data_IF_856288306687
#
_entry.id   IF_856288306687
#
_cell.length_a   1.000
_cell.length_b   1.000
_cell.length_c   1.000
_cell.angle_alpha   90.00
_cell.angle_beta   90.00
_cell.angle_gamma   90.00
#
_symmetry.space_group_name_H-M   'P 1'
#
loop_
_entity.id
_entity.type
_entity.pdbx_description
1 polymer ?
#
# COMPACT_ATOMS: atom_id res chain seq x y z
N UNK A 1 3.06 -20.00 -15.81
CA UNK A 1 2.97 -21.40 -17.24
C UNK A 1 1.58 -22.11 -16.86
N UNK A 2 0.58 -22.07 -18.51
CA UNK A 2 -0.15 -22.64 -17.87
C UNK A 2 -0.34 -24.07 -17.92
N UNK A 3 0.82 -24.77 -18.22
CA UNK A 3 1.35 -26.14 -17.99
C UNK A 3 1.49 -26.66 -16.49
N UNK A 4 1.49 -25.47 -15.74
CA UNK A 4 2.16 -25.97 -14.82
C UNK A 4 0.66 -25.83 -13.35
N UNK A 5 -0.26 -25.65 -13.53
CA UNK A 5 -1.17 -25.38 -13.40
C UNK A 5 -1.69 -27.38 -13.21
N UNK A 6 -1.86 -27.96 -12.05
CA UNK A 6 -2.05 -29.41 -11.58
C UNK A 6 -3.32 -29.73 -12.47
N UNK A 7 -4.58 -28.77 -11.99
CA UNK A 7 -5.62 -28.63 -12.93
C UNK A 7 -5.58 -29.06 -14.24
N UNK A 8 -4.81 -27.95 -14.81
CA UNK A 8 -4.62 -27.94 -16.51
C UNK A 8 -4.03 -29.45 -17.25
N UNK A 9 -3.08 -29.69 -16.30
CA UNK A 9 -2.72 -31.49 -16.81
C UNK A 9 -3.73 -32.34 -16.51
N UNK A 10 -4.45 -32.30 -15.45
CA UNK A 10 -5.56 -33.74 -15.41
C UNK A 10 -6.89 -33.17 -16.37
N UNK A 11 -6.59 -32.18 -16.82
CA UNK A 11 -7.51 -31.80 -18.04
C UNK A 11 -7.11 -32.77 -19.37
N UNK A 12 -6.04 -32.37 -19.48
CA UNK A 12 -5.37 -32.92 -20.81
C UNK A 12 -4.46 -33.86 -20.86
N UNK A 13 -4.07 -34.53 -19.62
CA UNK A 13 -3.53 -35.61 -20.06
C UNK A 13 -4.17 -36.70 -20.03
N UNK A 14 -5.61 -36.76 -19.58
CA UNK A 14 -6.90 -37.92 -19.55
C UNK A 14 -6.72 -38.51 -21.14
N UNK A 15 -6.59 -40.04 -21.40
CA UNK A 15 -6.78 -40.32 -23.01
C UNK A 15 -8.43 -40.44 -23.24
N UNK A 16 -9.30 -40.61 -22.63
CA UNK A 16 -10.68 -39.74 -22.79
C UNK A 16 -10.72 -38.34 -23.66
N UNK A 17 -9.83 -37.41 -23.48
CA UNK A 17 -9.88 -35.65 -24.15
C UNK A 17 -9.11 -35.88 -24.97
N UNK A 18 -8.78 -37.05 -25.42
CA UNK A 18 -8.43 -36.91 -26.96
C UNK A 18 -8.74 -35.90 -28.05
N UNK A 19 -10.04 -36.09 -27.57
CA UNK A 19 -11.06 -35.02 -28.63
C UNK A 19 -10.32 -33.08 -28.44
N UNK A 20 -9.90 -33.33 -27.74
CA UNK A 20 -9.84 -31.80 -26.92
C UNK A 20 -8.19 -31.26 -27.88
N UNK A 21 -7.90 -32.02 -28.50
CA UNK A 21 -6.93 -32.05 -30.05
C UNK A 21 -7.50 -30.79 -31.24
N UNK A 22 -8.83 -30.79 -31.07
CA UNK A 22 -9.36 -29.77 -32.18
C UNK A 22 -9.88 -28.06 -31.30
N UNK A 23 -9.56 -27.27 -32.04
CA UNK A 23 -10.15 -26.20 -31.60
C UNK A 23 -10.89 -25.64 -30.91
N UNK A 24 -11.93 -25.94 -31.20
CA UNK A 24 -13.65 -25.98 -30.90
C UNK A 24 -14.00 -26.65 -29.09
N UNK A 25 -13.22 -27.70 -28.86
CA UNK A 25 -13.21 -28.53 -27.89
C UNK A 25 -12.61 -27.52 -27.00
N UNK A 26 -11.02 -27.08 -27.01
CA UNK A 26 -10.06 -26.69 -26.40
C UNK A 26 -11.15 -25.28 -25.49
N UNK A 27 -11.44 -24.64 -26.70
CA UNK A 27 -12.64 -23.11 -26.26
C UNK A 27 -13.71 -23.62 -25.27
N UNK A 28 -13.94 -25.03 -25.26
CA UNK A 28 -15.30 -25.26 -25.14
C UNK A 28 -14.82 -25.55 -23.19
N UNK A 29 -13.82 -25.95 -23.57
CA UNK A 29 -12.78 -26.62 -21.97
C UNK A 29 -12.28 -25.40 -21.04
N UNK A 30 -12.06 -24.36 -22.01
CA UNK A 30 -11.72 -22.84 -21.36
C UNK A 30 -12.47 -22.34 -21.12
N UNK A 31 -13.91 -22.16 -21.15
CA UNK A 31 -15.10 -21.68 -20.82
C UNK A 31 -15.18 -22.83 -19.46
N UNK A 32 -15.09 -23.82 -19.89
CA UNK A 32 -16.12 -25.31 -18.38
C UNK A 32 -15.72 -24.97 -17.57
N UNK A 33 -14.08 -25.15 -17.67
CA UNK A 33 -13.18 -24.62 -16.62
C UNK A 33 -12.54 -23.46 -15.61
N UNK A 34 -13.31 -22.09 -16.34
CA UNK A 34 -12.84 -20.84 -16.25
C UNK A 34 -11.11 -20.74 -15.90
N UNK A 35 -10.55 -21.28 -17.07
CA UNK A 35 -9.53 -20.96 -17.57
C UNK A 35 -8.83 -19.78 -17.88
N UNK A 36 -8.40 -18.74 -17.12
CA UNK A 36 -7.57 -17.33 -17.04
C UNK A 36 -6.60 -17.12 -16.71
N UNK A 37 -5.36 -17.01 -17.22
CA UNK A 37 -4.08 -16.28 -17.55
C UNK A 37 -3.80 -14.93 -17.79
N UNK A 38 -3.69 -14.20 -16.43
CA UNK A 38 -3.48 -12.72 -17.20
C UNK A 38 -1.87 -12.38 -17.81
N UNK A 39 -1.30 -12.21 -18.76
CA UNK A 39 -1.96 -11.06 -19.34
C UNK A 39 -2.97 -11.39 -20.99
N UNK A 40 -2.92 -12.99 -21.13
CA UNK A 40 -3.28 -13.46 -22.30
C UNK A 40 -4.82 -13.70 -22.20
N UNK A 41 -5.46 -12.93 -23.75
CA UNK A 41 -6.99 -13.27 -23.84
C UNK A 41 -7.06 -14.97 -24.47
N UNK A 42 -8.46 -14.97 -24.16
CA UNK A 42 -8.96 -16.25 -24.93
C UNK A 42 -8.34 -16.57 -25.51
N UNK A 43 -8.34 -16.01 -26.83
CA UNK A 43 -7.98 -15.92 -27.82
C UNK A 43 -6.33 -16.97 -27.99
N UNK A 44 -5.62 -16.16 -27.24
CA UNK A 44 -4.00 -16.30 -26.95
C UNK A 44 -4.35 -17.63 -26.07
N UNK A 45 -4.53 -17.63 -24.89
CA UNK A 45 -4.61 -19.36 -24.20
C UNK A 45 -5.22 -20.81 -25.29
N UNK A 46 -6.09 -20.45 -25.94
CA UNK A 46 -6.78 -21.20 -27.17
C UNK A 46 -5.34 -21.59 -27.78
N UNK A 47 -5.10 -20.66 -28.52
CA UNK A 47 -3.54 -20.71 -29.00
C UNK A 47 -2.15 -21.29 -28.18
N UNK A 48 -2.27 -20.84 -27.78
CA UNK A 48 -0.84 -21.55 -26.81
C UNK A 48 -1.38 -22.72 -26.02
N UNK A 49 -2.60 -23.27 -25.83
CA UNK A 49 -2.64 -24.73 -25.43
C UNK A 49 -2.81 -25.60 -26.58
N UNK A 50 -2.94 -25.33 -27.76
CA UNK A 50 -3.17 -25.79 -29.38
C UNK A 50 -1.84 -26.34 -29.22
N UNK A 51 -1.37 -25.27 -29.29
CA UNK A 51 0.66 -25.59 -29.46
C UNK A 51 0.81 -26.71 -28.63
N UNK A 52 1.05 -26.41 -27.22
CA UNK A 52 1.34 -27.35 -26.19
C UNK A 52 0.68 -28.60 -25.92
N UNK A 53 -0.76 -28.63 -26.84
CA UNK A 53 -1.26 -30.14 -27.16
C UNK A 53 -0.82 -30.78 -28.58
N UNK A 54 0.23 -30.34 -29.35
CA UNK A 54 0.85 -30.38 -30.90
C UNK A 54 2.32 -31.03 -29.95
N UNK A 55 2.86 -30.20 -29.25
CA UNK A 55 3.94 -30.55 -28.40
C UNK A 55 4.05 -31.74 -28.05
N UNK A 56 2.70 -32.11 -27.43
CA UNK A 56 2.44 -33.25 -26.24
C UNK A 56 3.15 -33.03 -25.10
N UNK A 57 3.42 -31.85 -24.57
CA UNK A 57 4.01 -31.32 -23.55
C UNK A 57 2.81 -31.56 -22.04
N UNK A 58 2.03 -31.84 -22.66
CA UNK A 58 0.99 -32.82 -21.67
C UNK A 58 0.54 -34.42 -21.70
N UNK A 59 1.28 -34.69 -22.38
CA UNK A 59 1.31 -36.40 -22.14
C UNK A 59 2.38 -36.72 -21.40
N UNK A 60 4.01 -36.43 -20.63
CA UNK A 60 4.62 -36.38 -19.71
C UNK A 60 5.61 -35.36 -18.98
N UNK A 61 5.91 -35.52 -17.71
CA UNK A 61 7.04 -34.50 -17.48
C UNK A 61 8.38 -34.37 -18.41
N UNK A 62 8.59 -35.76 -19.14
CA UNK A 62 9.75 -35.67 -19.62
C UNK A 62 9.63 -34.69 -20.86
N UNK A 63 8.36 -35.02 -21.81
CA UNK A 63 8.33 -34.16 -22.85
C UNK A 63 7.92 -32.46 -22.46
N UNK A 64 7.19 -32.33 -21.30
CA UNK A 64 7.64 -31.03 -20.61
C UNK A 64 8.98 -30.13 -20.80
N UNK A 65 9.69 -30.97 -20.02
CA UNK A 65 11.15 -30.95 -19.66
C UNK A 65 11.78 -30.26 -20.63
N UNK A 66 11.89 -31.31 -22.20
CA UNK A 66 12.45 -31.31 -23.32
C UNK A 66 11.41 -29.96 -24.05
N UNK A 67 10.68 -29.50 -23.98
CA UNK A 67 10.61 -27.88 -24.70
C UNK A 67 10.41 -26.85 -23.91
N UNK A 68 10.35 -27.20 -22.33
CA UNK A 68 10.63 -25.73 -21.12
C UNK A 68 12.09 -26.22 -20.57
N UNK A 69 12.77 -26.71 -20.86
CA UNK A 69 13.78 -27.00 -19.89
C UNK A 69 14.28 -25.97 -18.84
N UNK A 70 13.99 -24.52 -18.84
CA UNK A 70 14.28 -23.56 -17.72
C UNK A 70 13.19 -23.62 -17.01
N UNK A 71 11.69 -23.94 -17.14
CA UNK A 71 11.30 -24.61 -15.86
C UNK A 71 11.45 -25.53 -14.81
N UNK A 72 12.56 -26.76 -15.57
CA UNK A 72 13.29 -27.95 -14.56
C UNK A 72 14.23 -27.78 -14.41
N UNK A 73 14.80 -26.64 -14.73
CA UNK A 73 16.32 -26.25 -13.89
C UNK A 73 16.03 -25.88 -12.36
N UNK A 74 16.02 -26.66 -11.33
CA UNK A 74 16.68 -26.32 -10.27
C UNK A 74 18.09 -25.85 -10.48
N UNK A 75 18.77 -24.78 -10.05
CA UNK A 75 20.28 -24.66 -9.66
C UNK A 75 20.75 -25.67 -9.13
N UNK A 76 21.71 -26.09 -9.95
CA UNK A 76 22.50 -26.95 -9.00
C UNK A 76 23.69 -26.38 -7.68
N UNK A 77 22.74 -27.06 -6.74
CA UNK A 77 23.63 -27.24 -5.76
C UNK A 77 23.87 -28.94 -4.72
N UNK A 78 25.77 -28.30 -4.89
CA UNK A 78 26.28 -29.25 -3.98
C UNK A 78 25.12 -29.73 -2.55
N UNK A 79 25.33 -30.64 -2.22
CA UNK A 79 24.70 -31.17 -1.09
C UNK A 79 25.56 -30.68 0.14
N UNK A 80 24.58 -29.88 1.12
CA UNK A 80 24.60 -30.08 2.52
C UNK A 80 23.49 -29.64 3.12
N UNK A 81 23.54 -30.49 4.42
CA UNK A 81 22.15 -30.21 5.19
C UNK A 81 21.26 -28.98 5.80
N UNK A 82 20.13 -29.43 5.88
CA UNK A 82 19.42 -28.37 6.47
C UNK A 82 20.02 -27.34 7.60
N UNK A 83 20.18 -26.21 7.36
CA UNK A 83 19.67 -25.37 8.45
C UNK A 83 19.32 -23.86 8.07
N UNK A 84 18.31 -23.64 8.35
CA UNK A 84 17.64 -22.30 8.68
C UNK A 84 18.84 -21.34 8.62
N UNK A 85 19.23 -20.57 7.50
CA UNK A 85 20.31 -19.43 7.61
C UNK A 85 19.72 -18.21 7.44
N UNK A 86 19.55 -17.42 8.35
CA UNK A 86 19.85 -16.10 8.44
C UNK A 86 21.07 -15.29 7.87
N UNK A 87 21.51 -15.70 6.77
CA UNK A 87 22.15 -14.94 5.63
C UNK A 87 21.93 -13.44 5.74
N UNK A 88 22.49 -13.01 6.38
CA UNK A 88 22.62 -11.44 5.50
C UNK A 88 22.74 -11.22 4.18
N UNK A 89 21.87 -10.58 3.51
CA UNK A 89 22.05 -10.62 2.02
C UNK A 89 23.79 -10.05 1.57
N UNK A 90 24.04 -10.54 0.35
CA UNK A 90 25.21 -10.58 -0.17
C UNK A 90 25.65 -9.16 -0.24
N UNK A 91 27.11 -8.65 -0.02
CA UNK A 91 27.07 -7.32 -0.01
C UNK A 91 26.55 -7.14 -1.74
N UNK A 92 26.90 -7.58 -2.89
CA UNK A 92 26.66 -7.13 -4.30
C UNK A 92 25.05 -7.18 -4.57
N UNK A 93 23.97 -7.92 -3.84
CA UNK A 93 22.09 -7.32 -3.75
C UNK A 93 22.11 -6.34 -2.46
N UNK A 94 22.76 -5.79 -1.77
CA UNK A 94 23.07 -4.42 -0.83
C UNK A 94 23.23 -3.15 -1.90
N UNK A 95 24.20 -3.49 -2.72
CA UNK A 95 24.61 -2.73 -3.54
C UNK A 95 23.32 -2.08 -4.77
N UNK A 96 22.64 -3.33 -5.24
CA UNK A 96 21.64 -3.72 -6.49
C UNK A 96 20.64 -2.63 -5.69
N UNK A 97 20.06 -3.35 -4.59
CA UNK A 97 18.66 -2.22 -3.90
C UNK A 97 19.12 -1.27 -3.52
N UNK A 98 20.19 -0.85 -2.98
CA UNK A 98 20.53 0.89 -2.90
C UNK A 98 20.35 1.67 -4.16
N UNK A 99 20.79 1.22 -5.07
CA UNK A 99 21.04 1.95 -6.63
C UNK A 99 19.40 2.09 -6.86
N UNK A 100 18.70 1.49 -7.07
CA UNK A 100 17.64 0.60 -7.13
C UNK A 100 16.50 2.03 -6.29
N UNK A 101 16.98 1.79 -5.28
CA UNK A 101 16.44 3.11 -4.10
C UNK A 101 16.85 4.32 -4.49
N UNK A 102 17.66 4.54 -4.79
CA UNK A 102 18.50 5.91 -5.29
C UNK A 102 17.75 6.61 -6.64
N UNK A 103 18.13 5.57 -7.33
CA UNK A 103 17.08 5.91 -9.05
C UNK A 103 15.54 6.01 -8.40
N UNK A 104 14.86 5.39 -7.91
CA UNK A 104 13.36 5.84 -7.32
C UNK A 104 13.38 7.22 -6.64
N UNK A 105 14.23 7.63 -5.84
CA UNK A 105 14.68 9.17 -5.14
C UNK A 105 14.82 10.41 -6.04
N UNK A 106 15.39 9.78 -7.01
CA UNK A 106 16.12 10.99 -8.37
C UNK A 106 14.83 10.62 -9.09
N UNK A 107 14.04 9.47 -9.10
CA UNK A 107 12.72 10.20 -10.35
C UNK A 107 11.61 10.78 -9.31
N UNK A 108 11.50 10.49 -7.95
CA UNK A 108 10.57 11.78 -7.44
C UNK A 108 11.05 13.47 -7.67
N UNK A 109 12.44 13.41 -7.57
CA UNK A 109 12.78 14.97 -7.50
C UNK A 109 12.57 15.29 -8.76
N UNK A 110 13.26 14.79 -9.95
CA UNK A 110 13.42 15.16 -11.10
C UNK A 110 12.07 15.06 -12.15
N UNK A 111 11.63 14.09 -11.61
CA UNK A 111 9.67 14.08 -11.94
C UNK A 111 10.20 13.25 -13.83
N UNK A 112 11.43 12.79 -14.28
CA UNK A 112 11.68 12.49 -15.91
C UNK A 112 10.57 11.38 -15.66
N UNK A 113 10.39 11.22 -16.99
CA UNK A 113 9.24 10.09 -17.31
C UNK A 113 7.66 10.00 -16.60
N UNK A 114 7.49 11.03 -15.54
CA UNK A 114 6.67 11.08 -15.47
C UNK A 114 5.21 11.37 -16.12
N UNK A 115 4.19 10.39 -15.58
CA UNK A 115 2.78 10.17 -16.85
C UNK A 115 1.77 10.32 -15.93
N UNK A 116 1.44 10.84 -14.46
CA UNK A 116 0.52 11.28 -13.85
C UNK A 116 1.15 12.40 -13.12
N UNK A 117 -0.08 13.53 -12.87
CA UNK A 117 0.14 14.73 -11.91
C UNK A 117 -0.92 14.04 -10.84
N UNK A 118 -0.38 14.39 -9.93
CA UNK A 118 -1.26 14.03 -8.37
C UNK A 118 -1.81 15.38 -7.88
N UNK A 119 -2.54 15.78 -7.07
CA UNK A 119 -3.48 17.25 -6.72
C UNK A 119 -3.43 17.53 -5.35
N UNK A 120 -3.00 18.04 -4.82
CA UNK A 120 -3.52 18.69 -3.15
C UNK A 120 -3.73 19.99 -3.13
N UNK A 121 -5.07 20.18 -3.29
CA UNK A 121 -5.26 21.94 -2.50
C UNK A 121 -4.68 22.69 -3.89
N UNK A 122 -3.31 23.59 -3.37
CA UNK A 122 -2.94 23.98 -4.21
C UNK A 122 -1.47 23.86 -4.82
N UNK A 123 -1.02 22.03 -4.20
CA UNK A 123 0.20 22.18 -4.75
C UNK A 123 -0.06 20.63 -5.78
N UNK A 124 0.91 20.68 -6.25
CA UNK A 124 0.94 19.31 -7.72
C UNK A 124 2.11 18.67 -7.32
N UNK A 125 2.50 17.78 -7.87
CA UNK A 125 3.32 16.01 -7.75
C UNK A 125 3.34 15.69 -9.11
N UNK A 126 4.38 15.65 -9.81
CA UNK A 126 4.36 15.09 -11.14
C UNK A 126 4.89 13.38 -10.57
N UNK A 127 4.56 12.07 -10.98
CA UNK A 127 4.60 10.89 -10.60
C UNK A 127 4.53 10.14 -11.60
N UNK A 128 4.64 8.76 -11.07
CA UNK A 128 4.57 7.41 -12.00
C UNK A 128 3.65 6.67 -12.13
N UNK A 129 2.36 6.37 -12.77
CA UNK A 129 1.49 5.58 -12.76
C UNK A 129 1.76 4.47 -12.05
N UNK A 130 2.87 4.02 -12.53
CA UNK A 130 3.71 1.88 -12.42
C UNK A 130 3.92 2.35 -11.20
N UNK A 131 4.44 3.37 -10.52
CA UNK A 131 4.69 3.65 -9.01
C UNK A 131 3.55 3.91 -8.23
N UNK A 132 2.74 4.94 -8.43
CA UNK A 132 1.51 5.46 -7.10
C UNK A 132 0.27 4.11 -7.75
N UNK A 133 0.26 3.47 -8.70
CA UNK A 133 -0.81 2.52 -8.84
C UNK A 133 -0.54 1.12 -8.16
N UNK A 134 0.91 0.54 -8.11
CA UNK A 134 1.21 -0.28 -7.35
C UNK A 134 0.67 0.04 -5.68
N UNK A 135 1.18 0.88 -5.71
CA UNK A 135 1.08 0.78 -3.78
C UNK A 135 -0.60 1.12 -3.25
N UNK A 136 -1.14 1.92 -4.00
CA UNK A 136 -2.67 2.16 -4.26
C UNK A 136 -3.28 1.49 -5.23
N UNK A 137 -4.28 0.84 -4.87
CA UNK A 137 -5.24 0.34 -5.39
C UNK A 137 -6.37 1.36 -6.12
N UNK A 138 -6.40 2.35 -5.29
CA UNK A 138 -7.73 3.47 -5.31
C UNK A 138 -7.20 4.20 -6.30
N UNK A 139 -5.83 4.54 -6.45
CA UNK A 139 -5.26 5.42 -7.48
C UNK A 139 -5.17 4.71 -8.20
N UNK A 140 -4.59 3.28 -8.73
CA UNK A 140 -5.27 2.54 -9.57
C UNK A 140 -6.19 2.22 -10.34
N UNK A 141 -7.28 1.99 -9.38
CA UNK A 141 -8.57 1.92 -10.17
C UNK A 141 -9.72 3.70 -11.19
N UNK A 142 -9.30 4.64 -10.15
CA UNK A 142 -9.38 6.20 -10.25
C UNK A 142 -8.47 6.56 -11.99
N UNK A 143 -7.57 5.89 -12.14
CA UNK A 143 -6.37 5.79 -13.39
C UNK A 143 -7.03 5.09 -14.85
N UNK A 144 -7.68 3.87 -13.91
CA UNK A 144 -8.73 2.79 -15.01
C UNK A 144 -9.66 3.81 -15.40
N UNK A 145 -10.83 4.47 -14.56
CA UNK A 145 -11.85 4.78 -14.86
C UNK A 145 -11.92 6.10 -15.64
N UNK A 146 -11.01 6.78 -15.16
CA UNK A 146 -10.79 8.23 -16.07
C UNK A 146 -10.18 7.64 -17.56
N UNK A 147 -9.26 6.91 -17.80
CA UNK A 147 -9.27 6.33 -19.32
C UNK A 147 -10.13 5.63 -19.70
N UNK A 148 -11.08 5.19 -19.06
CA UNK A 148 -12.53 4.34 -20.15
C UNK A 148 -13.33 5.59 -20.21
N UNK A 149 -13.46 6.65 -19.33
CA UNK A 149 -14.38 7.98 -19.83
C UNK A 149 -14.22 8.63 -20.95
N UNK A 150 -12.51 8.79 -21.48
CA UNK A 150 -11.65 9.46 -22.24
C UNK A 150 -11.84 8.32 -23.70
N UNK A 151 -12.03 7.25 -23.51
CA UNK A 151 -12.42 6.52 -24.59
C UNK A 151 -14.22 5.93 -25.04
N UNK A 152 -14.80 6.42 -24.46
CA UNK A 152 -16.14 7.18 -24.60
C UNK A 152 -16.81 8.16 -24.90
N UNK A 153 -15.89 9.31 -24.95
CA UNK A 153 -15.92 10.36 -25.38
C UNK A 153 -17.01 10.93 -24.37
N UNK A 154 -17.07 11.11 -23.53
CA UNK A 154 -17.70 11.80 -22.31
C UNK A 154 -16.75 13.10 -22.05
N UNK A 155 -15.80 13.15 -22.50
CA UNK A 155 -15.25 14.48 -22.10
C UNK A 155 -15.41 16.35 -23.27
N UNK A 156 -15.68 17.03 -22.47
CA UNK A 156 -16.03 17.96 -23.23
C UNK A 156 -14.67 18.19 -23.99
N UNK A 157 -15.13 18.63 -25.38
CA UNK A 157 -14.02 18.84 -26.48
C UNK A 157 -13.64 20.51 -26.05
N UNK A 158 -13.22 20.59 -25.31
CA UNK A 158 -12.18 22.07 -25.28
C UNK A 158 -10.96 21.95 -25.52
N UNK A 159 -10.12 22.29 -27.03
CA UNK A 159 -9.00 22.79 -26.85
C UNK A 159 -8.28 21.44 -28.05
N UNK A 160 -7.99 22.08 -29.53
CA UNK A 160 -6.96 21.42 -30.18
C UNK A 160 -5.75 21.47 -29.92
N UNK A 161 -4.92 20.58 -29.18
CA UNK A 161 -3.96 20.63 -28.82
C UNK A 161 -3.26 19.41 -28.61
N UNK A 162 -2.36 18.72 -29.29
CA UNK A 162 -1.72 17.55 -29.13
C UNK A 162 -0.99 17.91 -28.00
N UNK A 163 -1.26 17.97 -26.50
CA UNK A 163 -0.88 17.51 -25.74
C UNK A 163 -0.98 16.09 -25.16
N UNK A 164 -0.12 15.12 -25.46
CA UNK A 164 0.05 14.08 -24.45
C UNK A 164 -0.97 14.34 -23.25
N UNK A 165 -1.97 13.63 -22.67
CA UNK A 165 -2.66 14.08 -21.35
C UNK A 165 -2.17 12.98 -20.32
N UNK A 166 -1.69 13.71 -19.95
CA UNK A 166 -0.73 13.48 -18.66
C UNK A 166 -2.06 13.17 -17.62
N UNK A 167 -2.64 11.93 -17.29
CA UNK A 167 -3.24 11.52 -15.81
C UNK A 167 -3.57 12.12 -15.05
N UNK A 168 -4.35 12.49 -14.28
CA UNK A 168 -4.42 13.09 -12.73
C UNK A 168 -5.57 12.55 -12.08
N UNK A 169 -4.82 12.56 -10.60
CA UNK A 169 -5.29 11.99 -9.30
C UNK A 169 -5.89 13.33 -8.87
N UNK A 170 -6.75 13.23 -7.96
CA UNK A 170 -7.34 14.61 -6.82
C UNK A 170 -6.88 14.09 -5.56
N UNK A 171 -6.14 14.33 -4.35
CA UNK A 171 -6.75 14.26 -3.14
C UNK A 171 -7.76 15.13 -2.14
N UNK A 172 -8.51 15.63 -3.00
CA UNK A 172 -9.52 16.86 -2.54
C UNK A 172 -9.15 17.66 -1.52
N UNK A 173 -9.76 17.56 -0.39
CA UNK A 173 -9.33 18.19 1.04
C UNK A 173 -8.41 17.78 1.88
N UNK A 174 -7.92 16.19 1.55
CA UNK A 174 -6.96 16.09 2.11
C UNK A 174 -5.45 17.06 2.84
N UNK A 175 -4.90 17.03 3.64
CA UNK A 175 -3.96 17.59 4.08
C UNK A 175 -2.68 17.25 3.66
N UNK A 176 -2.09 18.52 2.80
CA UNK A 176 -0.91 18.47 2.03
C UNK A 176 -0.16 17.77 2.62
N UNK A 177 0.74 17.81 3.70
CA UNK A 177 1.78 17.11 4.37
C UNK A 177 1.89 15.85 4.64
N UNK A 178 0.34 15.21 4.82
CA UNK A 178 0.19 14.09 5.09
C UNK A 178 -0.03 13.60 3.32
N UNK A 179 -0.21 14.25 2.33
CA UNK A 179 -0.04 13.46 1.18
C UNK A 179 0.75 13.64 0.95
N UNK A 180 2.23 14.28 0.87
CA UNK A 180 3.45 14.69 0.76
C UNK A 180 4.33 13.47 1.68
N UNK A 181 4.39 13.43 2.94
CA UNK A 181 4.40 12.10 3.61
C UNK A 181 3.99 10.43 2.40
N UNK A 182 2.31 10.65 2.06
CA UNK A 182 2.37 9.30 1.44
C UNK A 182 2.91 9.73 0.22
N UNK A 183 3.29 10.16 -1.02
CA UNK A 183 4.31 10.10 -2.13
C UNK A 183 5.05 10.07 -1.61
N UNK A 184 6.49 10.57 -0.79
CA UNK A 184 7.68 10.37 -0.13
C UNK A 184 7.73 8.68 0.11
N UNK A 185 6.83 8.05 0.54
CA UNK A 185 6.53 6.58 0.75
C UNK A 185 6.41 5.83 -0.32
N UNK A 186 6.05 6.15 -1.38
CA UNK A 186 5.70 5.60 -2.75
C UNK A 186 7.03 5.24 -3.59
N UNK A 187 7.79 6.12 -3.45
CA UNK A 187 9.20 6.03 -3.82
C UNK A 187 10.71 5.86 -2.87
N UNK A 188 10.54 6.31 -1.66
CA UNK A 188 11.23 5.93 -0.66
C UNK A 188 11.00 4.53 0.05
N UNK A 189 9.89 4.40 -0.08
CA UNK A 189 9.45 3.00 0.85
C UNK A 189 9.57 3.50 2.67
N UNK A 190 9.83 4.98 2.82
CA UNK A 190 9.46 5.62 3.81
C UNK A 190 9.44 6.95 3.77
N UNK A 191 9.02 7.90 4.76
CA UNK A 191 8.40 9.39 4.94
C UNK A 191 9.38 9.73 5.56
N UNK A 192 10.16 11.32 5.63
CA UNK A 192 10.12 11.96 6.42
C UNK A 192 9.39 13.24 6.95
N UNK A 193 8.72 13.33 7.67
CA UNK A 193 7.68 14.20 8.57
C UNK A 193 8.69 15.35 9.25
N UNK A 194 8.67 16.74 8.49
CA UNK A 194 8.95 17.50 8.85
C UNK A 194 7.75 18.79 9.60
N UNK A 195 8.26 18.65 10.70
CA UNK A 195 7.00 20.00 11.12
C UNK A 195 6.51 21.57 10.35
N UNK A 196 5.62 21.55 10.41
CA UNK A 196 5.21 22.29 9.57
C UNK A 196 5.72 23.94 10.46
N UNK A 197 6.80 24.82 10.40
CA UNK A 197 6.55 25.99 10.45
C UNK A 197 5.69 26.42 9.14
N UNK A 198 4.49 26.55 9.83
CA UNK A 198 3.59 27.57 9.40
C UNK A 198 3.75 29.25 8.79
N UNK A 199 4.91 28.89 7.33
CA UNK A 199 4.66 30.09 6.50
C UNK A 199 3.13 30.81 6.49
N UNK A 200 2.69 31.65 7.24
CA UNK A 200 1.74 32.14 7.01
C UNK A 200 2.28 33.46 7.06
N UNK A 201 1.87 33.96 5.52
CA UNK A 201 2.23 35.37 5.06
C UNK A 201 2.70 36.53 5.51
N UNK A 202 3.54 36.64 5.34
CA UNK A 202 4.08 38.33 5.61
C UNK A 202 3.01 39.19 4.96
N UNK A 203 2.46 39.89 5.57
CA UNK A 203 1.24 40.66 5.68
C UNK A 203 1.80 41.50 6.97
N UNK A 204 2.65 42.98 6.43
CA UNK A 204 2.31 43.80 7.69
C UNK A 204 1.66 44.27 8.54
N UNK A 205 1.54 44.37 9.98
CA UNK A 205 0.70 45.63 10.24
C UNK A 205 1.38 45.15 11.99
N UNK A 206 1.76 46.15 12.22
CA UNK A 206 2.75 46.39 13.96
C UNK A 206 1.05 46.30 14.81
N UNK A 207 1.27 45.92 15.85
CA UNK A 207 0.97 45.89 17.09
C UNK A 207 0.60 44.70 18.09
N UNK A 208 1.32 44.67 19.08
CA UNK A 208 0.37 44.45 20.35
C UNK A 208 0.69 43.09 20.85
N UNK A 209 1.51 42.52 22.05
CA UNK A 209 1.96 41.45 23.24
C UNK A 209 0.80 40.70 23.27
N UNK A 210 -0.28 39.97 23.37
CA UNK A 210 -0.51 39.04 24.32
C UNK A 210 -0.34 37.29 23.82
N UNK A 211 0.42 36.77 24.70
CA UNK A 211 0.72 35.25 24.23
C UNK A 211 -0.36 34.57 23.79
N UNK A 212 0.17 33.70 22.64
CA UNK A 212 -0.98 32.84 22.68
C UNK A 212 -0.48 31.88 21.60
N UNK A 213 0.58 31.02 21.97
CA UNK A 213 1.00 29.78 21.42
C UNK A 213 -0.02 29.07 20.55
N UNK A 214 -0.07 29.08 19.07
CA UNK A 214 -0.67 28.73 18.27
C UNK A 214 0.33 27.53 17.68
N UNK A 215 -0.44 26.53 16.95
CA UNK A 215 0.34 25.47 17.60
C UNK A 215 1.25 24.47 16.51
N UNK A 216 2.15 24.44 16.76
CA UNK A 216 3.31 23.60 15.56
C UNK A 216 2.05 22.47 15.79
N UNK A 217 1.79 21.82 14.20
CA UNK A 217 1.19 20.71 13.78
C UNK A 217 2.14 19.55 14.52
N UNK A 218 1.96 18.83 15.48
CA UNK A 218 2.80 18.20 15.96
C UNK A 218 3.06 16.94 15.17
N UNK A 219 4.01 16.19 15.28
CA UNK A 219 3.85 14.78 14.25
C UNK A 219 3.35 13.91 14.74
N UNK A 220 2.87 14.01 15.88
CA UNK A 220 1.83 12.86 15.85
C UNK A 220 0.29 13.11 15.44
N UNK A 221 0.01 14.12 15.30
CA UNK A 221 -1.25 14.52 14.88
C UNK A 221 -1.27 14.30 12.87
N UNK A 222 0.19 14.75 12.54
CA UNK A 222 0.46 14.01 10.97
C UNK A 222 0.34 13.05 11.28
N UNK A 223 1.10 11.98 11.74
CA UNK A 223 1.21 10.36 11.53
C UNK A 223 -0.20 10.09 11.97
N UNK A 224 -1.30 10.68 12.61
CA UNK A 224 -2.62 10.51 12.96
C UNK A 224 -3.41 10.27 11.01
N UNK A 225 -3.50 11.31 10.37
CA UNK A 225 -3.53 12.05 9.60
C UNK A 225 -3.28 11.10 7.95
N UNK A 226 -1.55 10.87 8.24
CA UNK A 226 -1.00 10.09 6.88
C UNK A 226 -1.62 8.59 7.16
N UNK A 227 -2.13 8.37 8.32
CA UNK A 227 -2.66 7.02 8.89
C UNK A 227 -4.02 6.79 8.34
N UNK A 228 -4.87 8.08 8.13
CA UNK A 228 -6.02 8.03 7.76
C UNK A 228 -6.10 8.16 6.14
N UNK A 229 -5.13 8.39 5.46
CA UNK A 229 -4.90 8.76 4.12
C UNK A 229 -4.44 7.82 3.53
N UNK A 230 -3.35 6.70 4.04
CA UNK A 230 -3.10 5.53 4.14
C UNK A 230 -4.40 4.57 4.20
N UNK A 231 -5.51 4.84 4.85
CA UNK A 231 -6.47 3.63 5.16
C UNK A 231 -7.22 4.38 4.02
N UNK A 232 -7.53 5.18 3.55
CA UNK A 232 -8.94 5.95 2.45
C UNK A 232 -8.02 5.41 1.02
N UNK A 233 -6.84 5.49 1.08
CA UNK A 233 -5.91 5.12 -0.27
C UNK A 233 -5.24 3.81 -0.38
N UNK A 234 -5.78 2.66 0.85
CA UNK A 234 -5.61 1.44 0.74
C UNK A 234 -4.14 1.08 0.62
N UNK A 235 -3.01 2.13 1.36
CA UNK A 235 -1.67 1.63 1.25
C UNK A 235 -1.36 0.89 2.13
N UNK A 236 -1.53 -0.27 2.31
CA UNK A 236 -1.37 -0.90 3.72
C UNK A 236 0.08 -0.72 4.52
N UNK A 237 0.95 -0.95 3.21
CA UNK A 237 2.71 -0.81 3.45
C UNK A 237 3.20 0.37 4.28
N UNK A 238 2.31 1.57 4.05
CA UNK A 238 2.08 2.80 4.63
C UNK A 238 1.69 2.69 6.08
N UNK A 239 0.58 2.58 6.52
CA UNK A 239 0.23 2.20 7.71
C UNK A 239 1.02 1.18 8.13
N UNK A 240 1.15 0.41 8.18
CA UNK A 240 2.26 -0.05 9.31
C UNK A 240 3.84 0.58 9.79
N UNK A 241 4.16 1.59 8.75
CA UNK A 241 5.20 2.38 8.72
C UNK A 241 4.73 3.38 9.55
N UNK A 242 4.02 4.15 9.57
CA UNK A 242 2.98 5.21 10.14
C UNK A 242 2.92 4.72 11.79
N UNK A 243 2.26 3.69 11.82
CA UNK A 243 2.05 3.07 13.29
C UNK A 243 3.11 2.75 13.92
N UNK A 244 4.17 2.41 13.51
CA UNK A 244 5.33 1.92 14.46
C UNK A 244 6.09 3.34 14.45
N UNK A 245 6.13 4.78 13.59
CA UNK A 245 6.97 5.90 13.66
C UNK A 245 6.00 6.59 15.20
N UNK A 246 4.40 6.24 14.69
CA UNK A 246 3.56 6.83 15.57
C UNK A 246 4.02 6.31 17.41
N UNK A 247 4.25 5.33 17.50
CA UNK A 247 4.56 4.45 18.86
C UNK A 247 5.61 4.75 19.07
N UNK A 248 7.06 4.62 18.26
CA UNK A 248 8.18 5.27 18.71
C UNK A 248 8.09 6.90 19.16
N UNK A 249 7.24 7.79 18.57
CA UNK A 249 7.19 9.33 19.38
C UNK A 249 6.54 9.44 20.06
N UNK A 250 5.26 8.39 20.18
CA UNK A 250 4.21 8.83 21.43
C UNK A 250 5.23 8.11 22.80
N UNK A 251 5.93 7.72 22.79
CA UNK A 251 6.65 6.40 23.81
C UNK A 251 7.67 7.69 24.11
N UNK A 252 8.45 8.78 23.55
CA UNK A 252 9.23 9.94 23.60
C UNK A 252 8.01 11.22 24.41
N UNK A 253 7.18 11.54 23.50
CA UNK A 253 6.20 12.68 24.18
C UNK A 253 4.57 12.13 24.70
N UNK A 254 4.98 11.44 25.68
CA UNK A 254 3.29 11.11 26.06
C UNK A 254 2.46 11.24 26.39
N UNK A 255 3.17 12.79 27.10
CA UNK A 255 2.41 13.71 28.07
C UNK A 255 2.03 14.92 27.18
N UNK A 256 2.35 15.19 26.01
CA UNK A 256 2.17 16.08 25.00
C UNK A 256 0.53 16.03 24.71
N UNK A 257 -0.10 17.59 24.62
CA UNK A 257 -1.42 17.38 24.60
C UNK A 257 -1.61 16.66 23.47
N UNK A 258 -0.58 16.61 22.41
CA UNK A 258 -1.31 16.63 20.80
C UNK A 258 -1.42 15.07 20.36
N UNK A 259 -1.32 14.14 21.56
CA UNK A 259 -1.60 12.75 21.48
C UNK A 259 -3.39 12.86 21.72
N UNK A 260 -3.27 13.85 22.43
CA UNK A 260 -5.05 14.36 22.64
C UNK A 260 -5.71 14.52 20.81
N UNK A 261 -4.86 15.00 20.37
CA UNK A 261 -5.55 15.69 18.85
C UNK A 261 -5.37 14.32 17.87
N UNK A 262 -4.10 13.88 18.24
CA UNK A 262 -4.04 12.26 17.36
C UNK A 262 -4.96 11.67 17.61
N UNK A 263 -5.16 11.01 18.83
CA UNK A 263 -6.66 10.08 19.30
C UNK A 263 -7.86 10.42 18.47
N UNK A 264 -8.17 11.58 18.64
CA UNK A 264 -9.19 12.56 17.76
C UNK A 264 -9.54 11.91 16.68
N UNK A 265 -8.26 12.25 15.48
CA UNK A 265 -8.09 12.11 14.62
C UNK A 265 -8.01 10.59 14.39
N UNK A 266 -7.56 10.07 15.11
CA UNK A 266 -7.89 8.31 14.81
C UNK A 266 -9.16 7.98 15.12
N UNK A 267 -9.52 8.28 15.97
CA UNK A 267 -11.54 7.89 16.54
C UNK A 267 -12.33 8.51 15.43
N UNK A 268 -11.99 9.63 14.89
CA UNK A 268 -13.23 9.95 14.20
C UNK A 268 -12.59 9.81 12.71
N UNK A 269 -11.75 9.64 12.23
CA UNK A 269 -11.46 9.78 10.75
C UNK A 269 -11.22 8.06 10.15
N UNK A 270 -10.98 6.89 11.64
CA UNK A 270 -10.67 5.59 11.13
C UNK A 270 -11.87 5.02 11.40
N UNK A 271 -12.64 4.42 10.66
CA UNK A 271 -13.61 2.84 11.46
C UNK A 271 -13.05 2.10 12.79
N UNK A 272 -14.11 1.28 13.40
CA UNK A 272 -13.52 0.42 14.46
C UNK A 272 -13.05 -1.35 13.96
N UNK A 273 -12.93 -1.48 12.47
CA UNK A 273 -12.34 -2.28 12.01
C UNK A 273 -11.15 -2.27 11.43
N UNK A 274 -10.57 -1.25 11.58
CA UNK A 274 -8.79 -0.65 11.36
C UNK A 274 -8.42 -0.24 12.64
N UNK A 275 -7.66 -1.16 13.84
CA UNK A 275 -7.51 -0.63 15.06
C UNK A 275 -6.04 -0.52 15.27
N UNK A 276 -5.32 -0.67 14.07
CA UNK A 276 -3.80 -0.57 14.06
C UNK A 276 -3.05 0.80 14.65
N UNK A 277 -4.00 1.99 14.49
CA UNK A 277 -3.42 3.15 15.29
C UNK A 277 -4.13 3.18 16.36
N UNK A 278 -5.62 3.10 16.83
CA UNK A 278 -6.43 2.83 17.92
C UNK A 278 -5.29 2.08 19.16
N UNK A 279 -5.03 1.05 18.95
CA UNK A 279 -4.33 0.17 19.09
C UNK A 279 -2.93 0.58 19.97
N UNK A 280 -2.37 1.19 19.25
CA UNK A 280 -1.11 2.06 19.12
C UNK A 280 -1.16 2.95 20.19
N UNK A 281 -2.34 4.05 20.30
CA UNK A 281 -2.87 4.69 21.32
C UNK A 281 -3.35 4.60 22.55
N UNK A 282 -4.36 3.93 22.73
CA UNK A 282 -4.70 2.40 23.64
C UNK A 282 -3.11 2.36 24.77
N UNK A 283 -2.25 1.31 23.80
CA UNK A 283 -1.18 0.84 24.64
C UNK A 283 -0.32 2.09 25.21
N UNK A 284 0.11 2.64 24.12
CA UNK A 284 0.48 4.31 25.41
C UNK A 284 -0.05 5.20 26.65
N UNK A 285 -1.56 4.95 26.04
CA UNK A 285 -2.61 5.46 27.62
C UNK A 285 -2.40 4.77 28.44
N UNK A 286 -2.53 3.45 28.42
CA UNK A 286 -2.65 1.89 29.39
C UNK A 286 -1.35 2.24 30.26
N UNK A 287 -0.22 2.07 29.39
CA UNK A 287 1.27 2.33 30.41
C UNK A 287 1.79 3.29 31.21
N UNK A 288 0.70 4.57 30.46
CA UNK A 288 1.10 5.84 31.18
C UNK A 288 -0.20 5.96 32.06
N UNK A 289 -0.24 5.53 33.30
CA UNK A 289 -1.70 5.37 33.71
C UNK A 289 -1.64 6.57 34.71
N UNK A 290 -1.01 7.49 35.13
CA UNK A 290 -0.21 8.75 35.70
C UNK A 290 -1.00 9.99 34.72
N UNK A 291 -1.46 9.97 33.23
CA UNK A 291 -1.94 10.65 32.46
C UNK A 291 -3.45 10.67 33.29
N UNK A 292 -4.14 9.82 33.14
CA UNK A 292 -5.82 9.48 33.82
C UNK A 292 -6.27 10.11 34.86
N UNK A 293 -4.88 10.81 35.63
CA UNK A 293 -5.37 11.81 36.87
C UNK A 293 -5.36 13.16 36.02
N UNK A 294 -4.79 13.39 35.32
CA UNK A 294 -5.34 14.85 34.27
C UNK A 294 -6.06 15.13 33.65
N UNK A 295 -6.71 16.76 34.09
CA UNK A 295 -8.19 16.72 33.04
C UNK A 295 -8.67 16.73 31.63
N UNK A 296 -7.53 16.90 31.25
CA UNK A 296 -7.60 17.04 29.37
C UNK A 296 -7.21 15.51 28.90
N UNK A 297 -6.96 14.77 30.00
CA UNK A 297 -7.43 13.32 29.15
C UNK A 297 -9.08 12.97 29.55
N UNK A 298 -9.07 13.36 30.80
CA UNK A 298 -10.51 12.87 31.14
C UNK A 298 -11.45 13.10 30.45
N UNK A 299 -11.07 14.55 30.14
CA UNK A 299 -12.61 15.30 28.59
C UNK A 299 -12.22 14.20 27.58
N UNK A 300 -10.94 13.63 27.19
CA UNK A 300 -10.92 13.20 25.84
C UNK A 300 -11.65 12.10 26.05
N UNK A 301 -11.03 11.02 27.34
CA UNK A 301 -12.07 9.66 27.58
C UNK A 301 -13.68 9.83 27.51
N UNK A 302 -13.93 10.73 28.11
CA UNK A 302 -15.32 11.25 28.29
C UNK A 302 -16.24 11.37 26.41
N UNK A 303 -15.47 12.46 26.11
CA UNK A 303 -15.76 12.52 24.47
C UNK A 303 -15.46 11.31 23.68
N UNK A 304 -14.40 10.58 23.78
CA UNK A 304 -14.32 9.42 22.96
C UNK A 304 -14.50 7.94 23.86
N UNK A 305 -16.14 7.79 24.07
CA UNK A 305 -16.25 6.70 25.16
C UNK A 305 -15.54 5.10 24.38
N UNK A 306 -15.46 5.22 23.39
CA UNK A 306 -15.31 4.27 22.20
C UNK A 306 -13.66 4.11 22.84
N UNK A 307 -13.01 4.74 22.84
CA UNK A 307 -11.58 5.21 23.82
C UNK A 307 -10.94 4.64 24.93
N UNK A 308 -12.26 4.79 25.59
CA UNK A 308 -12.08 3.78 27.03
C UNK A 308 -12.48 2.62 27.51
N UNK A 309 -13.58 2.16 26.52
CA UNK A 309 -14.04 0.36 26.19
C UNK A 309 -12.37 0.11 25.88
N UNK A 310 -12.07 0.58 24.65
CA UNK A 310 -10.98 0.05 23.91
C UNK A 310 -9.66 -0.09 25.01
N UNK A 311 -9.52 1.04 25.88
CA UNK A 311 -8.42 0.79 26.79
C UNK A 311 -8.76 -0.44 28.00
N UNK A 312 -10.23 -0.23 28.60
CA UNK A 312 -10.37 -1.34 29.31
C UNK A 312 -10.26 -2.56 29.30
N UNK A 313 -10.64 -3.05 27.74
CA UNK A 313 -10.43 -4.35 26.86
C UNK A 313 -9.40 -4.47 26.66
N UNK A 314 -8.25 -3.93 26.63
CA UNK A 314 -6.36 -4.17 26.55
C UNK A 314 -6.18 -3.78 27.80
N UNK A 315 -6.28 -3.39 28.68
CA UNK A 315 -6.11 -3.84 30.35
C UNK A 315 -6.38 -5.17 30.74
N UNK A 316 -7.81 -5.43 30.55
CA UNK A 316 -7.98 -6.84 31.13
C UNK A 316 -7.35 -7.98 30.20
N UNK A 317 -7.43 -7.76 29.30
CA UNK A 317 -6.68 -8.57 28.19
C UNK A 317 -5.03 -8.80 28.65
N UNK A 318 -4.57 -7.54 29.51
CA UNK A 318 -3.11 -7.58 29.68
C UNK A 318 -2.55 -8.24 31.32
N UNK A 319 -4.08 -8.11 31.81
CA UNK A 319 -3.91 -8.63 33.36
C UNK A 319 -3.28 -10.45 33.21
N UNK A 320 -1.94 -10.45 33.68
CA UNK A 320 -1.27 -11.62 33.96
C UNK A 320 -2.65 -12.22 34.81
N UNK A 321 -3.08 -13.62 34.32
CA UNK A 321 -3.88 -15.30 34.70
C UNK A 321 -3.50 -15.47 36.62
N UNK A 322 -2.87 -14.67 36.73
CA UNK A 322 -1.96 -15.47 37.72
C UNK A 322 -2.54 -14.30 39.27
N UNK A 323 -3.64 -14.66 39.78
CA UNK A 323 -3.91 -14.34 40.83
C UNK A 323 -5.24 -15.49 41.59
N UNK A 324 -4.62 -16.66 41.50
CA UNK A 324 -5.44 -17.59 42.40
C UNK A 324 -3.95 -18.68 42.79
N UNK A 325 -3.53 -18.46 44.04
CA UNK A 325 -2.63 -19.13 44.52
C UNK A 325 -2.29 -18.26 46.56
#
# INVERSE_FOLDING_TARGET
MIYGSKRCREIFCKPQNAALRKRKPIEAAVIRHSLSVFPFCRRDIVGILKQLLKERVFESIHQARSVFPELFSTPAVPQKASQTSMFPPTRQDISVMEEHKAWLQELLTTGQYSDIELKVKNEKYTAHRLIVCYWSPVIRQSCVFNAVKFAHGQSKPNEPGNATMKASFDFGDADPQAVDCMVQFFYKRDYQAIPSICSDKEGEDESSATGTTIPECSLLVLHSKVFTLAHIYDVAGLRKIVVDKFHKLAQLEWRSKCLVEAAREAYNATPPNIPEMREAIVKVLAEHRKLWDEDYIKELLVELSQLTLDILTYMNKTRPHNFWG
#
